data_IF_373766576184
#
_entry.id   IF_373766576184
#
_cell.length_a   1.000
_cell.length_b   1.000
_cell.length_c   1.000
_cell.angle_alpha   90.00
_cell.angle_beta   90.00
_cell.angle_gamma   90.00
#
_symmetry.space_group_name_H-M   'P 1'
#
loop_
_entity.id
_entity.type
_entity.pdbx_description
1 polymer ?
#
# COMPACT_ATOMS: atom_id res chain seq x y z
N UNK A 1 -6.35 -0.98 -9.49
CA UNK A 1 -5.15 -1.29 -9.03
C UNK A 1 -4.03 -1.93 -9.60
N UNK A 2 -2.32 -1.11 -9.61
CA UNK A 2 -1.75 -2.21 -10.09
C UNK A 2 -0.68 -2.75 -8.81
N UNK A 3 -0.38 -4.22 -8.68
CA UNK A 3 0.07 -4.59 -7.83
C UNK A 3 1.93 -3.64 -7.75
N UNK A 4 2.02 -3.80 -6.73
CA UNK A 4 3.50 -3.31 -6.56
C UNK A 4 4.71 -3.94 -7.00
N UNK A 5 4.62 -5.28 -6.14
CA UNK A 5 5.31 -6.79 -6.39
C UNK A 5 5.24 -6.99 -8.23
N UNK A 6 4.14 -7.98 -8.41
CA UNK A 6 4.09 -8.73 -9.44
C UNK A 6 3.75 -7.60 -10.75
N UNK A 7 3.45 -6.22 -10.75
CA UNK A 7 2.77 -5.44 -11.13
C UNK A 7 1.16 -5.80 -12.22
N UNK A 8 0.86 -6.80 -11.98
CA UNK A 8 -0.87 -7.32 -12.35
C UNK A 8 -1.85 -6.30 -11.80
N UNK A 9 -2.60 -5.87 -12.84
CA UNK A 9 -4.05 -5.38 -12.57
C UNK A 9 -4.98 -5.93 -12.24
N UNK A 10 -5.27 -5.37 -10.50
CA UNK A 10 -5.74 -5.98 -9.41
C UNK A 10 -7.06 -5.22 -9.71
N UNK A 11 -8.60 -5.38 -10.16
CA UNK A 11 -9.75 -5.35 -9.61
C UNK A 11 -10.23 -5.42 -8.00
N UNK A 12 -9.97 -4.41 -7.37
CA UNK A 12 -9.81 -4.29 -5.59
C UNK A 12 -11.94 -3.71 -5.80
N UNK A 13 -12.22 -4.01 -5.39
CA UNK A 13 -13.73 -3.44 -5.22
C UNK A 13 -13.50 -2.20 -4.15
N UNK A 14 -14.43 -1.43 -3.62
CA UNK A 14 -15.01 -0.45 -2.95
C UNK A 14 -13.18 0.25 -1.94
N UNK A 15 -13.26 -0.76 -1.28
CA UNK A 15 -12.14 -0.64 -0.38
C UNK A 15 -10.75 -2.05 -0.29
N UNK A 16 -9.63 -2.02 -0.18
CA UNK A 16 -8.69 -2.94 0.32
C UNK A 16 -8.62 -3.26 1.70
N UNK A 17 -9.15 -4.70 2.12
CA UNK A 17 -9.34 -4.80 3.50
C UNK A 17 -7.47 -4.69 3.77
N UNK A 18 -7.04 -4.83 5.12
CA UNK A 18 -5.83 -4.76 5.73
C UNK A 18 -4.88 -6.15 5.31
N UNK A 19 -5.71 -7.24 5.74
CA UNK A 19 -5.05 -9.04 5.11
C UNK A 19 -4.94 -9.10 3.34
N UNK A 20 -5.71 -7.81 2.93
CA UNK A 20 -6.03 -8.48 1.19
C UNK A 20 -4.71 -8.70 0.02
N UNK A 21 -4.54 -9.74 -0.25
CA UNK A 21 -3.32 -10.05 -0.92
C UNK A 21 -3.67 -10.21 -2.20
N UNK A 22 -2.58 -9.68 -3.39
CA UNK A 22 -2.60 -9.94 -4.64
C UNK A 22 -2.60 -11.42 -5.12
N UNK A 23 -3.63 -11.80 -5.57
CA UNK A 23 -4.52 -13.01 -6.34
C UNK A 23 -3.50 -13.67 -7.17
N UNK A 24 -2.10 -13.16 -7.57
CA UNK A 24 -1.00 -13.58 -8.67
C UNK A 24 -0.06 -13.51 -8.30
N UNK A 25 0.14 -13.16 -6.85
CA UNK A 25 1.88 -13.23 -6.26
C UNK A 25 2.06 -13.06 -4.47
N UNK A 26 0.52 -13.08 -3.93
CA UNK A 26 0.49 -12.87 -2.66
C UNK A 26 0.85 -11.93 -1.82
N UNK A 27 1.75 -10.67 -2.74
CA UNK A 27 1.93 -9.72 -1.76
C UNK A 27 0.72 -9.14 -1.48
N UNK A 28 1.25 -8.26 0.24
CA UNK A 28 -0.21 -7.57 0.78
C UNK A 28 -0.63 -6.22 -0.07
N UNK A 29 -2.01 -6.05 -0.25
CA UNK A 29 -2.39 -4.90 -1.14
C UNK A 29 -2.07 -3.81 -0.05
N UNK A 30 -2.82 -3.55 0.85
CA UNK A 30 -2.94 -3.08 2.02
C UNK A 30 -1.16 -2.47 2.70
N UNK A 31 -0.05 -2.37 2.17
CA UNK A 31 1.04 -1.86 2.36
C UNK A 31 1.60 0.07 1.82
N UNK A 32 2.15 0.16 2.66
CA UNK A 32 3.01 1.39 2.29
C UNK A 32 3.41 1.27 0.37
N UNK A 33 3.83 0.47 -0.03
CA UNK A 33 4.28 0.49 -1.37
C UNK A 33 3.44 0.48 -2.38
N UNK A 34 2.08 0.75 -1.94
CA UNK A 34 0.89 0.50 -2.41
C UNK A 34 -0.15 1.48 -2.54
N UNK A 35 0.40 2.69 -1.10
CA UNK A 35 -0.24 3.57 -0.97
C UNK A 35 0.02 5.13 -1.62
N UNK A 36 -0.74 5.24 -1.86
CA UNK A 36 -0.17 6.77 -2.91
C UNK A 36 0.19 8.15 -2.40
N UNK A 37 0.31 7.85 -0.88
CA UNK A 37 1.23 8.75 -0.21
C UNK A 37 2.68 8.29 0.02
N UNK A 38 3.23 7.12 -0.43
CA UNK A 38 4.26 6.65 -0.60
C UNK A 38 5.27 7.29 -1.39
N UNK A 39 6.48 7.85 -0.94
CA UNK A 39 7.42 8.73 -1.47
C UNK A 39 8.97 8.53 -1.07
N UNK A 40 9.77 7.94 -2.45
CA UNK A 40 11.11 7.44 -1.67
C UNK A 40 12.23 8.84 -0.78
N UNK A 41 11.56 10.07 -1.42
CA UNK A 41 12.15 11.45 -0.77
C UNK A 41 11.60 11.64 0.55
N UNK A 42 10.88 10.97 1.05
CA UNK A 42 10.32 11.80 2.57
C UNK A 42 11.05 10.92 3.89
N UNK A 43 11.02 11.29 4.70
CA UNK A 43 12.22 10.69 5.95
C UNK A 43 11.30 9.63 6.41
N UNK A 44 9.99 9.63 6.55
CA UNK A 44 9.18 8.31 6.49
C UNK A 44 9.29 7.46 5.46
N UNK A 45 9.42 7.89 3.98
CA UNK A 45 9.14 7.05 3.34
C UNK A 45 7.42 7.71 3.00
N UNK A 46 6.52 8.71 3.21
CA UNK A 46 5.45 9.14 3.68
C UNK A 46 5.28 10.27 3.03
N UNK A 47 4.64 10.97 2.52
CA UNK A 47 4.33 12.87 2.85
C UNK A 47 2.96 12.72 3.27
N UNK A 48 2.49 11.80 3.94
CA UNK A 48 0.96 11.98 5.32
C UNK A 48 1.91 12.47 6.28
N UNK A 49 2.02 13.75 7.19
CA UNK A 49 3.10 13.13 8.09
C UNK A 49 2.34 13.04 9.56
N UNK A 50 0.67 12.82 9.60
CA UNK A 50 0.02 12.23 10.93
C UNK A 50 0.05 10.93 10.66
N UNK A 51 0.63 10.46 9.55
CA UNK A 51 0.72 9.00 9.85
C UNK A 51 1.80 8.53 10.57
N UNK A 52 1.20 7.14 11.47
CA UNK A 52 2.06 6.09 12.23
C UNK A 52 3.19 5.79 11.25
N UNK A 53 4.34 5.92 12.26
CA UNK A 53 5.37 5.58 11.24
C UNK A 53 5.82 3.79 11.04
N UNK A 54 5.44 3.52 9.88
CA UNK A 54 5.80 2.13 9.50
C UNK A 54 7.03 1.47 9.15
N UNK A 55 7.77 0.39 9.89
CA UNK A 55 8.73 0.06 9.54
C UNK A 55 8.65 -0.83 8.19
N UNK A 56 7.86 -1.95 7.98
CA UNK A 56 8.03 -2.96 6.93
C UNK A 56 7.55 -2.06 5.64
N UNK A 57 7.32 -1.70 4.93
CA UNK A 57 6.48 -0.83 3.77
C UNK A 57 6.18 -1.73 2.88
N UNK A 58 6.02 -2.94 2.44
CA UNK A 58 6.03 -4.00 1.85
C UNK A 58 4.83 -5.17 2.55
N UNK A 59 4.90 -4.85 3.88
CA UNK A 59 3.98 -5.88 4.60
C UNK A 59 2.75 -5.10 4.69
N UNK A 60 1.92 -5.98 5.33
CA UNK A 60 0.10 -5.30 6.01
C UNK A 60 0.74 -4.45 7.00
N UNK A 61 -0.29 -3.53 7.22
CA UNK A 61 -0.47 -2.14 8.04
C UNK A 61 -1.68 -1.99 8.24
N UNK A 62 -1.96 -1.55 9.10
CA UNK A 62 -2.93 -0.58 10.19
C UNK A 62 -3.29 1.06 9.50
N UNK A 63 -2.24 1.30 8.66
CA UNK A 63 -2.43 2.60 8.71
C UNK A 63 -3.91 3.71 8.60
N UNK A 64 -4.71 3.98 8.94
CA UNK A 64 -5.89 4.78 8.42
C UNK A 64 -5.82 5.85 7.51
N UNK A 65 -4.63 6.37 6.94
CA UNK A 65 -4.73 6.90 6.13
C UNK A 65 -4.15 6.39 5.06
N UNK A 66 -3.95 5.30 4.51
CA UNK A 66 -4.26 4.37 3.56
C UNK A 66 -5.22 4.72 2.76
N UNK A 67 -4.53 5.47 1.38
CA UNK A 67 -5.24 5.06 0.29
C UNK A 67 -4.34 4.74 -1.21
N UNK A 68 -5.05 3.78 -1.58
CA UNK A 68 -4.27 2.81 -2.98
C UNK A 68 -4.28 3.91 -3.87
N UNK A 69 -2.82 3.40 -4.57
CA UNK A 69 -2.96 4.10 -5.61
C UNK A 69 -2.93 3.95 -7.03
N UNK A 70 -3.77 4.72 -7.78
CA UNK A 70 -4.39 4.60 -8.90
C UNK A 70 -2.85 4.45 -9.56
N UNK A 71 -3.31 3.21 -10.40
CA UNK A 71 -1.86 2.66 -11.78
C UNK A 71 -1.97 2.87 -12.72
#
# INVERSE_FOLDING_TARGET
MKCWSCKSEIDVGDKIGYRDTCPKCGAYLHCCVNCRFFSWGRYNLCSETSADRILDKEGPNFCEYFKVKEG
#
